data_IF_648909104936
#
_entry.id   IF_648909104936
#
_cell.length_a   1.000
_cell.length_b   1.000
_cell.length_c   1.000
_cell.angle_alpha   90.00
_cell.angle_beta   90.00
_cell.angle_gamma   90.00
#
_symmetry.space_group_name_H-M   'P 1'
#
loop_
_entity.id
_entity.type
_entity.pdbx_description
1 polymer ?
#
# COMPACT_ATOMS: atom_id res chain seq x y z
N UNK A 1 -18.67 11.26 0.89
CA UNK A 1 -18.54 11.64 2.46
C UNK A 1 -17.80 13.12 2.83
N UNK A 2 -18.59 13.51 4.29
CA UNK A 2 -17.47 14.50 4.78
C UNK A 2 -16.34 14.56 5.16
N UNK A 3 -15.50 15.71 4.99
CA UNK A 3 -13.65 15.43 5.45
C UNK A 3 -13.89 14.93 7.39
N UNK A 4 -14.89 15.08 7.95
CA UNK A 4 -14.96 14.92 9.46
C UNK A 4 -15.19 13.42 9.98
N UNK A 5 -15.99 12.54 8.65
CA UNK A 5 -16.06 11.60 8.93
C UNK A 5 -14.96 10.65 8.56
N UNK A 6 -14.60 11.15 7.15
CA UNK A 6 -12.88 10.38 6.85
C UNK A 6 -11.37 10.65 7.76
N UNK A 7 -11.61 11.68 8.88
CA UNK A 7 -11.08 11.92 10.11
C UNK A 7 -11.04 10.90 11.50
N UNK A 8 -12.74 10.33 11.40
CA UNK A 8 -12.56 9.72 12.16
C UNK A 8 -12.70 8.02 12.16
N UNK A 9 -12.83 7.42 10.72
CA UNK A 9 -13.10 6.15 10.25
C UNK A 9 -11.51 5.97 9.44
N UNK A 10 -10.60 7.03 9.12
CA UNK A 10 -9.18 6.77 8.16
C UNK A 10 -8.28 6.17 9.19
N UNK A 11 -8.54 6.21 10.68
CA UNK A 11 -7.14 5.22 11.74
C UNK A 11 -7.75 3.92 12.20
N UNK A 12 -8.99 3.30 11.95
CA UNK A 12 -9.62 2.32 11.56
C UNK A 12 -9.47 1.16 10.23
N UNK A 13 -9.76 2.56 9.51
CA UNK A 13 -10.41 1.54 7.93
C UNK A 13 -8.82 2.29 7.03
N UNK A 14 -7.83 2.56 7.56
CA UNK A 14 -7.05 2.93 6.24
C UNK A 14 -6.75 2.87 5.13
N UNK A 15 -7.19 1.28 4.68
CA UNK A 15 -7.43 0.72 3.12
C UNK A 15 -8.41 1.20 2.51
N UNK A 16 -9.40 1.75 2.61
CA UNK A 16 -10.71 2.50 2.67
C UNK A 16 -10.33 3.44 1.60
N UNK A 17 -9.62 4.40 2.25
CA UNK A 17 -8.86 5.94 1.98
C UNK A 17 -7.60 5.66 0.95
N UNK A 18 -6.78 4.66 1.25
CA UNK A 18 -5.20 4.65 0.66
C UNK A 18 -5.50 3.62 -0.68
N UNK A 19 -5.44 3.91 -1.70
CA UNK A 19 -5.23 3.04 -2.69
C UNK A 19 -4.07 2.57 -3.72
N UNK A 20 -3.83 1.39 -3.34
CA UNK A 20 -2.45 0.43 -3.60
C UNK A 20 -2.22 -0.05 -5.48
N UNK A 21 -1.52 0.30 -5.71
CA UNK A 21 -1.19 -0.46 -7.09
C UNK A 21 0.71 -1.01 -7.31
N UNK A 22 0.53 -2.12 -7.15
CA UNK A 22 2.09 -2.92 -7.60
C UNK A 22 2.51 -1.98 -8.97
N UNK A 23 3.61 -1.70 -8.74
CA UNK A 23 4.65 -1.57 -9.88
C UNK A 23 6.02 -1.84 -9.98
N UNK A 24 6.71 -2.57 -11.13
CA UNK A 24 7.64 -3.12 -11.05
C UNK A 24 8.94 -2.03 -12.02
N UNK A 25 10.13 -2.31 -11.74
CA UNK A 25 10.79 -1.76 -12.26
C UNK A 25 11.71 -2.09 -13.58
N UNK A 26 12.79 -1.32 -13.97
CA UNK A 26 13.10 -1.94 -15.15
C UNK A 26 14.22 -3.00 -14.97
N UNK A 27 14.46 -2.87 -13.47
CA UNK A 27 15.19 -4.27 -12.96
C UNK A 27 14.69 -5.74 -12.68
N UNK A 28 13.15 -5.81 -12.68
CA UNK A 28 11.95 -6.47 -11.99
C UNK A 28 12.11 -6.29 -10.82
N UNK A 29 11.87 -5.11 -9.65
CA UNK A 29 12.00 -5.01 -8.63
C UNK A 29 10.48 -4.71 -8.18
N UNK A 30 10.00 -5.31 -6.89
CA UNK A 30 8.11 -4.24 -7.06
C UNK A 30 8.40 -3.32 -6.03
N UNK A 31 7.72 -2.34 -6.43
CA UNK A 31 7.24 -1.31 -5.80
C UNK A 31 5.74 -1.42 -5.33
N UNK A 32 5.27 -0.76 -4.52
CA UNK A 32 4.07 -0.26 -3.90
C UNK A 32 3.49 1.34 -3.98
N UNK A 33 3.04 1.43 -5.37
CA UNK A 33 2.53 2.88 -5.42
C UNK A 33 1.19 2.54 -4.25
N UNK A 34 1.33 3.93 -3.20
CA UNK A 34 0.10 4.08 -2.12
C UNK A 34 -0.49 5.68 -2.40
N UNK A 35 -1.33 5.97 -3.04
CA UNK A 35 -2.07 6.83 -3.69
C UNK A 35 -3.22 7.29 -2.47
N UNK A 36 -3.25 8.50 -2.25
CA UNK A 36 -4.17 9.02 -0.98
C UNK A 36 -5.54 9.14 -1.63
N UNK A 37 -6.68 8.74 -2.12
CA UNK A 37 -8.04 9.10 -2.25
C UNK A 37 -8.61 9.86 -1.41
N UNK A 38 -8.02 10.14 0.09
CA UNK A 38 -9.27 11.12 0.72
C UNK A 38 -9.03 12.66 0.87
N UNK A 39 -9.48 13.24 1.13
CA UNK A 39 -9.31 14.72 1.11
C UNK A 39 -8.73 15.61 1.99
N UNK A 40 -8.17 14.78 2.83
CA UNK A 40 -7.23 14.79 4.42
C UNK A 40 -5.63 14.15 4.19
N UNK A 41 -4.63 14.83 4.69
CA UNK A 41 -3.64 14.47 4.44
C UNK A 41 -3.39 13.08 5.42
N UNK A 42 -2.57 12.39 4.79
CA UNK A 42 -2.12 11.45 5.96
C UNK A 42 -0.72 11.20 6.43
N UNK A 43 0.28 10.38 7.00
CA UNK A 43 1.30 9.95 7.56
C UNK A 43 1.37 8.82 8.09
N UNK A 44 2.57 8.59 8.31
CA UNK A 44 2.94 6.62 9.06
C UNK A 44 2.21 5.72 8.38
N UNK A 45 2.27 5.78 6.96
CA UNK A 45 1.34 4.69 6.46
C UNK A 45 1.93 3.37 6.47
N UNK A 46 1.47 2.38 6.48
CA UNK A 46 2.27 1.00 6.97
C UNK A 46 1.34 0.28 5.53
N UNK A 47 2.09 -0.88 5.19
CA UNK A 47 1.48 -1.66 3.98
C UNK A 47 2.51 -3.04 4.50
N UNK A 48 1.63 -4.47 4.12
CA UNK A 48 2.20 -5.22 4.43
C UNK A 48 2.27 -5.72 3.19
N UNK A 49 2.65 -6.94 2.60
CA UNK A 49 2.88 -7.19 0.81
C UNK A 49 2.83 -8.68 1.49
N UNK A 50 1.55 -9.16 0.89
CA UNK A 50 1.74 -11.03 0.78
C UNK A 50 1.72 -11.68 -0.37
N UNK A 51 1.72 -13.46 -0.81
CA UNK A 51 2.54 -13.43 -1.84
C UNK A 51 1.83 -14.85 -1.69
N UNK A 52 0.70 -15.15 -2.46
CA UNK A 52 -0.24 -16.73 -3.03
C UNK A 52 0.37 -17.34 -3.67
N UNK A 53 0.10 -18.46 -3.75
CA UNK A 53 0.65 -19.75 -4.44
C UNK A 53 -0.84 -19.36 -5.88
N UNK A 54 -0.55 -20.65 -6.42
CA UNK A 54 -1.10 -20.32 -7.60
C UNK A 54 -3.14 -21.05 -7.18
N UNK A 55 -2.90 -21.67 -5.91
CA UNK A 55 -4.28 -21.63 -5.43
C UNK A 55 -4.77 -20.61 -4.21
N UNK A 56 -4.49 -19.63 -4.62
CA UNK A 56 -4.60 -18.47 -3.66
C UNK A 56 -4.48 -18.58 -2.28
N UNK A 57 -3.70 -19.37 -2.03
CA UNK A 57 -3.17 -19.75 -0.65
C UNK A 57 -1.94 -18.55 -0.04
N UNK A 58 -1.69 -17.64 0.72
CA UNK A 58 -1.00 -17.25 1.29
C UNK A 58 0.21 -17.75 1.88
N UNK A 59 1.07 -18.00 0.84
CA UNK A 59 2.81 -18.32 1.16
C UNK A 59 4.49 -17.70 1.58
N UNK A 60 3.64 -16.38 1.86
CA UNK A 60 4.78 -15.63 2.23
C UNK A 60 3.72 -14.40 2.60
N UNK A 61 4.75 -13.42 3.43
CA UNK A 61 4.00 -12.76 4.01
C UNK A 61 5.53 -11.39 4.21
N UNK A 62 5.89 -10.31 4.32
CA UNK A 62 6.72 -9.35 4.46
C UNK A 62 6.18 -8.87 5.78
N UNK A 63 7.16 -8.11 6.63
CA UNK A 63 6.99 -6.91 7.81
C UNK A 63 6.53 -5.77 7.28
N UNK A 64 5.58 -5.42 7.79
CA UNK A 64 5.16 -3.81 7.82
C UNK A 64 6.13 -3.16 7.37
N UNK A 65 5.93 -2.24 5.98
CA UNK A 65 6.64 -1.10 5.35
C UNK A 65 5.91 0.38 6.25
N UNK A 66 6.84 0.46 6.92
CA UNK A 66 6.38 2.38 7.55
C UNK A 66 6.83 3.35 6.63
N UNK A 67 5.98 4.04 6.20
CA UNK A 67 6.83 5.49 5.54
C UNK A 67 5.81 6.33 6.11
N UNK A 68 6.90 7.00 7.14
CA UNK A 68 6.28 8.26 7.81
C UNK A 68 6.05 9.97 6.98
N UNK A 69 6.47 9.73 5.42
CA UNK A 69 6.32 10.89 4.68
C UNK A 69 4.48 11.22 4.76
N UNK A 70 4.62 12.58 4.72
CA UNK A 70 2.72 13.41 4.50
C UNK A 70 2.76 12.85 2.90
N UNK A 71 1.61 12.06 2.69
CA UNK A 71 0.61 12.37 1.70
C UNK A 71 -0.62 13.13 1.54
N UNK A 72 -0.33 14.16 0.77
CA UNK A 72 -1.38 14.69 0.68
C UNK A 72 -2.37 14.55 0.11
N UNK A 73 -3.91 15.04 -0.25
CA UNK A 73 -5.24 14.53 -0.65
C UNK A 73 -4.70 14.28 -2.56
N UNK A 74 -5.00 12.99 -2.61
CA UNK A 74 -4.87 13.04 -4.26
C UNK A 74 -3.39 13.11 -4.62
N UNK A 75 -2.43 12.66 -3.60
CA UNK A 75 -0.69 12.37 -4.29
C UNK A 75 -0.44 10.97 -3.58
N UNK A 76 0.36 10.64 -3.80
CA UNK A 76 1.05 9.11 -3.85
C UNK A 76 2.61 9.31 -3.58
N UNK A 77 2.63 7.97 -2.75
CA UNK A 77 4.43 7.81 -2.83
C UNK A 77 4.39 6.32 -3.18
N UNK A 78 5.50 6.07 -3.66
CA UNK A 78 5.95 4.36 -4.06
C UNK A 78 7.03 4.34 -2.86
N UNK A 79 6.79 2.93 -2.49
CA UNK A 79 7.33 2.46 -1.31
C UNK A 79 8.39 0.87 -2.42
N UNK A 80 9.25 1.06 -2.00
CA UNK A 80 10.22 -0.30 -2.50
C UNK A 80 9.90 -1.45 -1.78
N UNK A 81 9.32 -2.45 -2.35
CA UNK A 81 9.71 -3.68 -1.42
C UNK A 81 10.88 -4.50 -1.29
N UNK A 82 11.69 -4.31 -2.07
CA UNK A 82 13.00 -4.99 -2.11
C UNK A 82 12.52 -6.97 -2.46
N UNK A 83 11.02 -6.61 -2.90
CA UNK A 83 10.54 -7.76 -3.63
C UNK A 83 10.90 -7.97 -4.85
N UNK A 84 11.48 -9.16 -5.55
CA UNK A 84 12.18 -9.60 -6.82
C UNK A 84 13.25 -10.09 -7.03
N UNK A 85 13.65 -10.49 -8.00
CA UNK A 85 13.14 -9.98 -9.34
C UNK A 85 11.65 -10.59 -9.62
N UNK A 86 10.89 -10.26 -10.30
CA UNK A 86 9.55 -10.77 -10.85
C UNK A 86 9.76 -10.55 -12.14
N UNK A 87 10.28 -12.00 -12.70
CA UNK A 87 10.31 -12.02 -14.07
C UNK A 87 9.15 -12.61 -15.21
N UNK A 88 8.31 -13.15 -14.03
CA UNK A 88 7.01 -13.31 -14.55
C UNK A 88 5.64 -12.50 -14.23
N UNK A 89 4.74 -12.12 -15.20
CA UNK A 89 3.45 -11.89 -14.82
C UNK A 89 2.40 -12.33 -13.90
N UNK A 90 2.55 -13.69 -14.33
CA UNK A 90 1.77 -14.06 -13.42
C UNK A 90 2.28 -14.73 -12.10
N UNK A 91 3.31 -14.25 -11.52
CA UNK A 91 4.26 -13.82 -10.18
C UNK A 91 3.14 -12.36 -9.57
N UNK A 92 3.18 -11.10 -10.26
CA UNK A 92 2.93 -10.08 -9.77
C UNK A 92 1.27 -10.14 -9.77
N UNK A 93 0.10 -11.51 -10.16
CA UNK A 93 -0.76 -11.64 -9.98
C UNK A 93 -1.12 -11.92 -8.54
N UNK A 94 0.02 -12.66 -8.14
CA UNK A 94 -0.20 -13.43 -7.04
C UNK A 94 0.31 -12.41 -5.70
N UNK A 95 1.07 -11.12 -5.93
CA UNK A 95 1.48 -10.16 -4.95
C UNK A 95 0.36 -9.85 -4.65
N UNK A 96 -0.53 -9.64 -3.18
CA UNK A 96 -1.65 -8.57 -2.46
C UNK A 96 -1.16 -7.55 -1.63
N UNK A 97 -1.41 -6.81 -1.60
CA UNK A 97 -0.64 -5.66 -0.66
C UNK A 97 -2.18 -5.35 -0.07
N UNK A 98 -1.68 -5.13 1.48
CA UNK A 98 -3.06 -4.54 2.80
C UNK A 98 -2.24 -3.14 3.04
N UNK A 99 -2.86 -2.15 3.14
CA UNK A 99 -2.69 -0.76 4.10
C UNK A 99 -3.48 -1.75 5.27
N UNK A 100 -2.66 -1.88 6.41
CA UNK A 100 -2.39 -2.09 8.09
C UNK A 100 -2.54 -0.72 8.70
N UNK A 101 -2.31 0.30 8.20
CA UNK A 101 -2.10 1.79 9.11
C UNK A 101 -1.82 3.06 8.22
N UNK A 102 -2.77 4.16 8.68
CA UNK A 102 -2.02 5.19 8.61
C UNK A 102 -2.86 6.41 9.24
N UNK A 103 -2.37 7.63 9.52
CA UNK A 103 -2.92 8.44 10.29
C UNK A 103 -2.81 9.81 10.23
N UNK A 104 -3.83 10.59 10.18
CA UNK A 104 -3.99 12.08 10.12
C UNK A 104 -2.69 12.58 10.30
N UNK A 105 -2.23 13.93 8.89
CA UNK A 105 -1.19 14.94 9.22
C UNK A 105 -1.97 16.07 9.53
N UNK A 106 -1.90 16.25 10.56
CA UNK A 106 -2.25 17.52 11.34
C UNK A 106 -1.07 18.36 10.52
#
# INVERSE_FOLDING_TARGET
ASKALVRLDLPDNPGQYLQTRLQVDAQGQVGVAVGNASPVAVRNIEIIVGVLDPSGTQVQQTKPFQVSNVVGPGQQILINTGLGPVTEQAQLQRIKVQVTGAVLAE
#
